data_IF_516077639422
#
_entry.id   IF_516077639422
#
_cell.length_a   1.000
_cell.length_b   1.000
_cell.length_c   1.000
_cell.angle_alpha   90.00
_cell.angle_beta   90.00
_cell.angle_gamma   90.00
#
_symmetry.space_group_name_H-M   'P 1'
#
loop_
_entity.id
_entity.type
_entity.pdbx_description
1 polymer ?
#
# COMPACT_ATOMS: atom_id res chain seq x y z
N UNK A 1 13.95 -9.68 -0.43
CA UNK A 1 12.93 -8.84 -0.12
C UNK A 1 12.78 -8.49 1.19
N UNK A 2 12.90 -7.11 2.34
CA UNK A 2 12.90 -7.54 3.67
C UNK A 2 10.92 -8.14 4.15
N UNK A 3 11.54 -8.58 4.78
CA UNK A 3 9.94 -9.39 5.55
C UNK A 3 9.75 -8.08 5.87
N UNK A 4 8.11 -8.58 6.36
CA UNK A 4 7.36 -6.99 6.42
C UNK A 4 6.43 -7.65 7.56
N UNK A 5 7.02 -7.23 9.19
CA UNK A 5 6.49 -7.73 10.25
C UNK A 5 5.49 -6.89 10.77
N UNK A 6 4.63 -7.63 11.65
CA UNK A 6 3.90 -7.19 13.08
C UNK A 6 4.44 -6.00 13.59
N UNK A 7 4.56 -4.86 13.84
CA UNK A 7 4.68 -4.10 14.99
C UNK A 7 4.42 -4.56 16.13
N UNK A 8 3.41 -5.14 16.33
CA UNK A 8 2.24 -4.71 17.63
C UNK A 8 2.49 -6.75 18.47
N UNK A 9 2.78 -7.78 17.48
CA UNK A 9 2.90 -9.37 17.53
C UNK A 9 4.20 -9.98 17.28
N UNK A 10 5.01 -9.01 16.43
CA UNK A 10 6.39 -9.28 15.79
C UNK A 10 6.80 -10.51 15.11
N UNK A 11 5.36 -10.96 14.47
CA UNK A 11 5.18 -12.19 13.25
C UNK A 11 5.13 -11.26 11.42
N UNK A 12 5.41 -12.14 10.57
CA UNK A 12 5.29 -11.51 9.96
C UNK A 12 3.68 -11.60 8.55
N UNK A 13 4.03 -10.98 8.64
CA UNK A 13 2.64 -10.09 7.83
C UNK A 13 1.86 -10.78 6.55
N UNK A 14 0.55 -11.12 6.26
CA UNK A 14 0.09 -11.84 5.06
C UNK A 14 -0.07 -10.91 4.04
N UNK A 15 0.50 -10.53 3.20
CA UNK A 15 0.03 -10.38 1.61
C UNK A 15 -1.70 -10.86 1.35
N UNK A 16 -2.23 -9.70 1.25
CA UNK A 16 -3.51 -9.55 1.04
C UNK A 16 -4.10 -8.50 -0.18
N UNK A 17 -5.47 -8.40 -0.72
CA UNK A 17 -5.63 -7.61 -1.70
C UNK A 17 -6.74 -6.82 -1.49
N UNK A 18 -6.75 -5.31 -1.82
CA UNK A 18 -8.24 -4.73 -1.48
C UNK A 18 -9.13 -5.57 -2.57
N UNK A 19 -10.20 -6.34 -2.09
CA UNK A 19 -11.36 -5.97 -3.30
C UNK A 19 -12.32 -5.30 -3.31
N UNK A 20 -12.03 -4.13 -3.44
CA UNK A 20 -13.14 -3.10 -4.28
C UNK A 20 -14.20 -3.64 -5.28
N UNK A 21 -15.15 -3.18 -5.54
CA UNK A 21 -15.88 -3.80 -6.60
C UNK A 21 -15.43 -2.86 -7.89
N UNK A 22 -14.40 -4.09 -8.32
CA UNK A 22 -13.91 -3.37 -9.78
C UNK A 22 -12.85 -1.93 -9.42
N UNK A 23 -11.77 -2.19 -9.70
CA UNK A 23 -10.33 -1.77 -9.74
C UNK A 23 -9.01 -1.99 -8.54
N UNK A 24 -8.20 -1.56 -9.06
CA UNK A 24 -6.72 -1.56 -8.49
C UNK A 24 -6.78 -0.12 -7.49
N UNK A 25 -6.31 -0.23 -6.52
CA UNK A 25 -6.45 0.72 -5.46
C UNK A 25 -4.60 1.95 -5.73
N UNK A 26 -4.55 2.68 -6.00
CA UNK A 26 -3.47 3.75 -6.33
C UNK A 26 -3.29 4.80 -4.87
N UNK A 27 -2.08 5.05 -4.56
CA UNK A 27 -2.06 5.68 -3.45
C UNK A 27 -1.34 7.10 -4.99
N UNK A 28 -1.95 8.49 -4.76
CA UNK A 28 -0.98 9.83 -5.49
C UNK A 28 0.22 10.51 -4.80
N UNK A 29 1.28 11.04 -5.54
CA UNK A 29 2.16 11.56 -4.84
C UNK A 29 1.61 13.00 -4.24
N UNK A 30 0.38 13.87 -5.11
CA UNK A 30 0.46 14.98 -4.29
C UNK A 30 -1.42 14.67 -4.03
N UNK A 31 -1.85 15.02 -3.08
CA UNK A 31 -3.48 15.54 -2.53
C UNK A 31 -3.89 16.29 -4.20
N UNK A 32 -4.66 15.78 -4.61
CA UNK A 32 -5.22 16.78 -5.89
C UNK A 32 -7.09 16.47 -5.86
N UNK A 33 -7.46 17.76 -6.15
CA UNK A 33 -9.13 17.62 -5.57
C UNK A 33 -9.67 17.46 -7.06
N UNK A 34 -9.08 17.00 -8.16
CA UNK A 34 -9.04 16.11 -9.26
C UNK A 34 -8.54 15.29 -9.30
N UNK A 35 -9.16 14.55 -10.52
CA UNK A 35 -8.59 13.33 -10.85
C UNK A 35 -7.58 14.13 -11.98
N UNK A 36 -6.05 13.75 -11.63
CA UNK A 36 -5.11 13.89 -12.09
C UNK A 36 -4.43 13.25 -12.97
N UNK A 37 -4.89 12.81 -14.39
CA UNK A 37 -3.96 11.94 -15.32
C UNK A 37 -3.51 11.95 -15.31
N UNK A 38 -2.17 12.69 -15.43
CA UNK A 38 -0.45 12.62 -14.86
C UNK A 38 0.06 12.82 -13.72
N UNK A 39 -0.82 12.44 -12.62
CA UNK A 39 -0.09 12.26 -11.27
C UNK A 39 0.44 11.03 -11.15
N UNK A 40 1.55 10.72 -11.20
CA UNK A 40 2.43 9.75 -10.70
C UNK A 40 1.63 8.97 -9.44
N UNK A 41 1.31 7.59 -9.88
CA UNK A 41 1.09 6.33 -8.84
C UNK A 41 1.28 5.12 -9.09
N UNK A 42 1.65 4.65 -7.42
CA UNK A 42 1.63 3.22 -7.52
C UNK A 42 0.89 2.72 -6.86
N UNK A 43 0.53 1.06 -7.52
CA UNK A 43 -0.32 0.38 -6.74
C UNK A 43 -0.03 0.06 -5.13
N UNK A 44 -0.99 -0.07 -4.26
CA UNK A 44 -0.79 0.00 -3.09
C UNK A 44 -1.22 -1.70 -2.71
N UNK A 45 -0.04 -2.29 -2.40
CA UNK A 45 -0.47 -3.61 -1.52
C UNK A 45 -0.81 -3.69 -0.26
N UNK A 46 -1.76 -4.57 0.34
CA UNK A 46 -2.44 -4.04 2.33
C UNK A 46 -1.74 -5.73 2.44
N UNK A 47 -1.08 -5.31 3.31
CA UNK A 47 -0.68 -6.51 4.54
C UNK A 47 -1.61 -6.56 5.94
N UNK A 48 -1.68 -8.17 6.01
CA UNK A 48 -2.71 -8.35 7.49
C UNK A 48 -2.00 -9.39 8.71
N UNK A 49 -1.83 -8.51 9.90
CA UNK A 49 -1.27 -9.91 10.68
C UNK A 49 -2.67 -10.56 10.95
N UNK A 50 -2.65 -11.67 10.92
CA UNK A 50 -3.33 -12.90 11.13
C UNK A 50 -3.63 -13.48 12.70
N UNK A 51 -3.10 -12.47 13.50
CA UNK A 51 -3.16 -12.52 14.78
C UNK A 51 -4.39 -11.60 15.55
N UNK A 52 -3.08 -10.21 14.96
CA UNK A 52 -3.77 -9.08 16.45
C UNK A 52 -4.78 -8.07 14.59
N UNK A 53 -4.74 -8.10 13.40
CA UNK A 53 -5.46 -7.93 12.44
C UNK A 53 -5.27 -6.47 12.41
N UNK A 54 -3.59 -5.83 12.66
CA UNK A 54 -2.95 -4.80 12.16
C UNK A 54 -3.10 -4.73 10.59
N UNK A 55 -3.41 -3.82 9.82
CA UNK A 55 -3.51 -3.60 8.44
C UNK A 55 -2.30 -2.52 8.12
N UNK A 56 -0.85 -2.76 7.10
CA UNK A 56 -0.38 -2.00 6.88
C UNK A 56 -0.05 -2.04 5.36
N UNK A 57 -0.16 -0.64 4.57
CA UNK A 57 0.33 -0.50 3.11
C UNK A 57 1.20 -0.26 2.67
N UNK A 58 1.80 -1.10 1.48
CA UNK A 58 2.97 -1.18 1.07
C UNK A 58 3.07 -0.63 -0.55
N UNK A 59 3.26 0.81 -1.25
CA UNK A 59 3.74 0.58 -2.64
C UNK A 59 4.37 -0.56 -3.19
N UNK A 60 4.08 -0.77 -4.63
CA UNK A 60 5.04 -1.52 -5.39
C UNK A 60 6.30 -1.47 -6.00
N UNK A 61 5.98 0.31 -6.50
CA UNK A 61 7.23 1.21 -6.86
C UNK A 61 6.77 2.43 -5.93
N UNK A 62 8.34 2.00 -5.00
CA UNK A 62 8.63 3.68 -3.79
C UNK A 62 9.11 5.00 -4.50
N UNK A 63 10.23 4.18 -5.23
CA UNK A 63 11.18 4.93 -6.35
C UNK A 63 10.10 5.91 -6.81
N UNK A 64 9.03 6.16 -7.12
CA UNK A 64 7.65 7.70 -7.67
C UNK A 64 7.62 7.86 -6.82
N UNK A 65 7.74 8.14 -5.54
CA UNK A 65 7.70 8.93 -4.69
C UNK A 65 8.45 9.60 -3.88
N UNK A 66 10.00 9.35 -4.16
CA UNK A 66 11.28 10.27 -3.95
C UNK A 66 10.73 11.56 -4.42
N UNK A 67 11.12 12.40 -3.45
CA UNK A 67 11.16 14.08 -4.17
C UNK A 67 12.27 14.52 -4.93
N UNK A 68 11.82 14.69 -6.30
CA UNK A 68 13.16 15.63 -6.39
C UNK A 68 14.15 16.74 -6.26
#
# INVERSE_FOLDING_TARGET
MKEKICNQCGIPLTKSLLKAVGGSVGILNKPSQHAVVSATYSEVIPYVCSTCGEVRFFVNDPGKYKEQ
#
